data_IF_453846694618
#
_entry.id   IF_453846694618
#
_cell.length_a   1.000
_cell.length_b   1.000
_cell.length_c   1.000
_cell.angle_alpha   90.00
_cell.angle_beta   90.00
_cell.angle_gamma   90.00
#
_symmetry.space_group_name_H-M   'P 1'
#
loop_
_entity.id
_entity.type
_entity.pdbx_description
1 polymer ?
#
# COMPACT_ATOMS: atom_id res chain seq x y z
N UNK A 1 -55.74 -42.45 8.72
CA UNK A 1 -54.58 -42.32 9.23
C UNK A 1 -53.54 -43.19 9.07
N UNK A 2 -52.23 -43.09 8.31
CA UNK A 2 -51.78 -44.04 8.35
C UNK A 2 -50.13 -43.27 8.27
N UNK A 3 -49.65 -43.62 8.89
CA UNK A 3 -48.06 -43.61 9.25
C UNK A 3 -46.70 -43.77 8.79
N UNK A 4 -46.40 -42.94 7.26
CA UNK A 4 -45.38 -43.67 7.00
C UNK A 4 -43.84 -43.77 7.90
N UNK A 5 -43.61 -44.70 7.51
CA UNK A 5 -42.53 -44.73 8.65
C UNK A 5 -40.94 -44.45 7.90
N UNK A 6 -40.57 -43.81 8.56
CA UNK A 6 -39.34 -43.01 7.92
C UNK A 6 -38.01 -44.32 7.91
N UNK A 7 -38.02 -44.55 6.35
CA UNK A 7 -36.37 -45.69 6.20
C UNK A 7 -35.20 -44.90 6.40
N UNK A 8 -34.88 -44.88 7.25
CA UNK A 8 -33.45 -44.68 7.80
C UNK A 8 -32.78 -45.29 7.22
N UNK A 9 -31.76 -45.12 6.44
CA UNK A 9 -30.91 -45.90 5.55
C UNK A 9 -29.43 -45.69 6.22
N UNK A 10 -29.04 -46.73 6.77
CA UNK A 10 -28.16 -47.14 7.36
C UNK A 10 -26.85 -46.92 6.24
N UNK A 11 -26.06 -46.34 6.69
CA UNK A 11 -24.81 -46.44 5.62
C UNK A 11 -24.20 -47.30 6.26
N UNK A 12 -23.53 -48.72 5.44
CA UNK A 12 -22.62 -49.80 5.93
C UNK A 12 -21.63 -49.56 6.24
N UNK A 13 -21.27 -49.99 7.72
CA UNK A 13 -20.33 -50.52 8.14
C UNK A 13 -18.86 -50.99 7.32
N UNK A 14 -17.50 -50.63 7.70
CA UNK A 14 -16.58 -51.69 6.76
C UNK A 14 -16.18 -51.29 5.82
N UNK A 15 -15.66 -49.35 5.57
CA UNK A 15 -14.66 -49.46 4.98
C UNK A 15 -13.70 -48.90 6.20
N UNK A 16 -11.92 -49.22 6.10
CA UNK A 16 -11.20 -48.79 6.78
C UNK A 16 -11.57 -46.90 6.52
N UNK A 17 -11.56 -46.18 5.59
CA UNK A 17 -11.85 -44.60 4.97
C UNK A 17 -12.72 -44.31 6.07
N UNK A 18 -13.88 -44.90 6.05
CA UNK A 18 -15.46 -44.50 6.97
C UNK A 18 -15.09 -44.19 8.34
N UNK A 19 -13.89 -45.42 9.30
CA UNK A 19 -13.83 -45.17 10.21
C UNK A 19 -13.06 -44.06 10.49
N UNK A 20 -12.08 -43.64 10.00
CA UNK A 20 -11.12 -42.66 9.81
C UNK A 20 -11.40 -41.42 9.74
N UNK A 21 -11.93 -41.21 8.92
CA UNK A 21 -13.09 -40.09 8.90
C UNK A 21 -13.75 -39.24 9.64
N UNK A 22 -14.64 -40.51 10.62
CA UNK A 22 -15.52 -40.84 11.39
C UNK A 22 -14.68 -40.14 12.79
N UNK A 23 -13.73 -40.79 12.80
CA UNK A 23 -12.23 -40.55 13.84
C UNK A 23 -11.81 -39.15 13.70
N UNK A 24 -11.54 -38.70 12.55
CA UNK A 24 -11.22 -36.85 11.79
C UNK A 24 -12.20 -36.62 12.80
N UNK A 25 -13.60 -36.41 11.88
CA UNK A 25 -14.56 -35.45 12.32
C UNK A 25 -15.05 -35.65 14.16
N UNK A 26 -14.72 -36.34 14.76
CA UNK A 26 -14.82 -36.84 16.09
C UNK A 26 -14.02 -35.99 17.19
N UNK A 27 -12.59 -36.29 15.74
CA UNK A 27 -11.28 -35.13 16.89
C UNK A 27 -11.75 -33.47 16.62
N UNK A 28 -11.77 -33.13 15.36
CA UNK A 28 -12.22 -31.81 15.22
C UNK A 28 -13.57 -31.09 15.34
N UNK A 29 -14.22 -32.13 15.85
CA UNK A 29 -16.05 -31.80 16.98
C UNK A 29 -15.50 -31.62 18.27
N UNK A 30 -14.50 -32.64 18.84
CA UNK A 30 -14.10 -32.23 20.01
C UNK A 30 -13.06 -31.33 20.74
N UNK A 31 -12.23 -30.68 19.22
CA UNK A 31 -11.44 -29.67 19.57
C UNK A 31 -12.13 -28.44 19.32
N UNK A 32 -13.45 -28.32 18.51
CA UNK A 32 -14.20 -27.20 18.67
C UNK A 32 -14.92 -26.77 19.83
N UNK A 33 -15.08 -27.65 20.22
CA UNK A 33 -16.12 -27.82 21.84
C UNK A 33 -15.39 -27.39 22.62
N UNK A 34 -14.02 -28.21 22.78
CA UNK A 34 -12.85 -27.34 23.61
C UNK A 34 -12.52 -25.85 23.84
N UNK A 35 -12.88 -25.69 22.23
CA UNK A 35 -12.24 -23.73 21.91
C UNK A 35 -13.51 -23.45 22.31
N UNK A 36 -14.70 -23.86 22.27
CA UNK A 36 -15.99 -23.04 22.88
C UNK A 36 -15.90 -23.07 24.09
N UNK A 37 -15.64 -23.68 24.88
CA UNK A 37 -15.18 -23.89 26.49
C UNK A 37 -14.34 -22.98 27.00
N UNK A 38 -13.16 -22.90 26.66
CA UNK A 38 -11.98 -22.30 26.88
C UNK A 38 -12.41 -20.67 26.41
N UNK A 39 -13.43 -20.13 25.41
CA UNK A 39 -14.02 -18.68 25.21
C UNK A 39 -14.95 -18.67 26.23
N UNK A 40 -15.98 -19.95 26.94
CA UNK A 40 -16.79 -19.48 28.38
C UNK A 40 -16.31 -19.38 29.10
N UNK A 41 -15.10 -20.25 29.70
CA UNK A 41 -14.38 -19.91 30.65
C UNK A 41 -13.82 -18.64 31.04
N UNK A 42 -13.00 -17.75 29.42
CA UNK A 42 -12.53 -16.24 29.50
C UNK A 42 -13.81 -15.73 29.91
N UNK A 43 -15.04 -15.69 29.63
CA UNK A 43 -15.64 -14.63 29.65
C UNK A 43 -16.15 -14.40 31.12
N UNK A 44 -16.23 -12.91 31.70
CA UNK A 44 -16.52 -12.36 32.86
C UNK A 44 -18.09 -12.87 33.04
N UNK A 45 -18.86 -13.35 34.16
CA UNK A 45 -19.65 -13.77 34.45
C UNK A 45 -20.76 -12.48 34.34
N UNK A 46 -20.57 -11.09 34.57
CA UNK A 46 -21.20 -10.45 34.75
C UNK A 46 -21.54 -9.57 33.24
N UNK A 47 -21.03 -10.52 31.96
CA UNK A 47 -21.18 -9.91 30.64
C UNK A 47 -22.03 -10.98 29.74
N UNK A 48 -23.34 -11.05 29.84
CA UNK A 48 -24.19 -11.14 28.55
C UNK A 48 -23.32 -11.82 27.62
N UNK A 49 -23.65 -13.81 27.43
CA UNK A 49 -22.71 -14.61 26.85
C UNK A 49 -23.04 -13.94 25.19
N UNK A 50 -24.53 -13.64 25.17
CA UNK A 50 -24.86 -13.08 23.72
C UNK A 50 -24.76 -11.75 23.34
N UNK A 51 -24.14 -10.96 24.27
CA UNK A 51 -22.93 -9.56 23.55
C UNK A 51 -21.88 -9.63 23.35
N UNK A 52 -21.15 -10.90 23.22
CA UNK A 52 -19.69 -11.46 23.38
C UNK A 52 -20.53 -12.11 21.83
N UNK A 53 -20.87 -12.63 20.89
CA UNK A 53 -22.04 -13.16 19.86
C UNK A 53 -22.35 -12.23 19.07
N UNK A 54 -22.03 -10.61 19.29
CA UNK A 54 -22.68 -9.88 18.41
C UNK A 54 -22.42 -9.62 16.97
N UNK A 55 -21.59 -10.84 16.59
CA UNK A 55 -21.43 -11.30 15.01
C UNK A 55 -22.87 -12.02 15.04
N UNK A 56 -24.11 -11.56 14.45
CA UNK A 56 -24.83 -12.01 13.82
C UNK A 56 -24.63 -12.23 12.49
N UNK A 57 -24.23 -13.64 12.51
CA UNK A 57 -24.12 -13.98 11.01
C UNK A 57 -24.76 -13.80 9.66
N UNK A 58 -26.17 -13.61 10.34
CA UNK A 58 -27.47 -12.96 9.37
C UNK A 58 -27.33 -11.44 9.27
N UNK A 59 -26.84 -10.70 9.83
CA UNK A 59 -26.80 -9.36 9.78
C UNK A 59 -25.14 -9.09 8.43
N UNK A 60 -24.22 -9.56 8.54
CA UNK A 60 -22.72 -9.39 7.97
C UNK A 60 -23.06 -10.27 6.76
N UNK A 61 -24.16 -11.22 6.79
CA UNK A 61 -24.54 -11.94 5.18
C UNK A 61 -25.85 -11.38 4.51
N UNK A 62 -26.45 -10.42 5.26
CA UNK A 62 -27.14 -9.43 4.14
C UNK A 62 -26.25 -8.05 4.02
N UNK A 63 -25.29 -7.56 5.28
CA UNK A 63 -24.39 -6.84 4.38
C UNK A 63 -23.75 -6.99 3.35
N UNK A 64 -23.10 -8.38 2.96
CA UNK A 64 -22.80 -8.32 2.07
C UNK A 64 -23.70 -8.66 0.42
N UNK A 65 -24.44 -8.55 0.85
CA UNK A 65 -25.98 -8.98 -0.10
C UNK A 65 -26.06 -7.27 -1.53
N UNK A 66 -25.71 -6.17 -0.62
CA UNK A 66 -26.39 -4.76 -1.08
C UNK A 66 -25.26 -4.80 -2.22
N UNK A 67 -25.67 -4.59 -3.54
CA UNK A 67 -24.64 -3.75 -4.53
C UNK A 67 -24.81 -2.22 -4.38
N UNK A 68 -23.78 -1.88 -4.42
CA UNK A 68 -23.67 -0.13 -4.04
C UNK A 68 -24.10 0.69 -3.33
N UNK A 69 -24.42 0.15 -2.07
CA UNK A 69 -24.66 1.17 -0.94
C UNK A 69 -23.40 1.45 -0.08
N UNK A 70 -22.14 2.11 -0.23
CA UNK A 70 -20.96 2.33 0.44
C UNK A 70 -21.87 2.81 1.68
N UNK A 71 -21.45 2.01 2.64
CA UNK A 71 -22.05 1.98 4.34
C UNK A 71 -21.01 3.21 4.44
N UNK A 72 -21.04 4.57 3.91
CA UNK A 72 -21.15 5.44 5.23
C UNK A 72 -22.76 6.03 5.32
N UNK A 73 -23.37 4.66 6.55
CA UNK A 73 -23.97 5.34 7.33
C UNK A 73 -23.20 5.70 8.29
N UNK A 74 -22.55 7.00 8.44
CA UNK A 74 -23.72 8.25 9.42
C UNK A 74 -24.34 7.73 10.58
N UNK A 75 -23.71 7.19 11.50
CA UNK A 75 -23.90 8.21 13.05
C UNK A 75 -23.47 9.06 12.66
N UNK A 76 -23.64 9.89 11.79
CA UNK A 76 -23.36 11.62 11.67
C UNK A 76 -24.95 11.42 11.96
N UNK A 77 -25.42 11.58 13.29
CA UNK A 77 -26.87 12.10 13.42
C UNK A 77 -26.64 13.40 12.96
N UNK A 78 -26.99 14.24 11.86
CA UNK A 78 -27.51 15.47 11.75
C UNK A 78 -27.42 16.26 12.29
N UNK A 79 -26.84 16.99 13.13
CA UNK A 79 -25.94 18.17 13.54
C UNK A 79 -25.79 18.84 12.71
N UNK A 80 -25.97 19.96 11.75
CA UNK A 80 -25.49 21.26 11.41
C UNK A 80 -24.07 21.64 12.11
N UNK A 81 -22.62 20.33 12.12
CA UNK A 81 -21.42 20.64 12.68
C UNK A 81 -21.29 21.30 11.35
N UNK A 82 -21.04 22.36 11.42
CA UNK A 82 -19.85 23.77 11.21
C UNK A 82 -18.54 22.65 10.98
N UNK A 83 -18.17 22.80 10.87
CA UNK A 83 -16.79 21.45 10.13
C UNK A 83 -16.06 22.55 10.93
N UNK A 84 -15.61 22.01 11.84
CA UNK A 84 -14.47 22.54 13.43
C UNK A 84 -13.68 21.59 12.68
N UNK A 85 -12.43 22.13 11.44
CA UNK A 85 -11.35 21.64 11.80
C UNK A 85 -10.92 21.27 12.48
N UNK A 86 -10.82 19.94 12.70
CA UNK A 86 -10.12 19.58 13.88
C UNK A 86 -8.39 19.62 13.12
N UNK A 87 -8.05 20.82 14.23
CA UNK A 87 -5.99 20.92 13.68
C UNK A 87 -5.77 20.00 14.53
N UNK A 88 -4.84 18.39 14.38
CA UNK A 88 -4.12 18.34 15.40
C UNK A 88 -2.88 17.09 14.68
N UNK A 89 -2.74 16.62 15.82
CA UNK A 89 -1.10 14.91 15.11
C UNK A 89 -2.84 14.31 15.16
N UNK A 90 -2.63 13.34 14.34
CA UNK A 90 -3.58 12.16 13.84
C UNK A 90 -2.86 10.99 14.48
N UNK A 91 -1.79 11.01 14.15
CA UNK A 91 -0.65 10.02 14.67
C UNK A 91 0.18 9.95 14.95
N UNK A 92 1.11 9.07 15.56
CA UNK A 92 2.38 8.82 15.85
C UNK A 92 3.33 8.46 16.00
N UNK A 93 4.45 7.95 15.60
CA UNK A 93 4.97 6.94 16.09
C UNK A 93 6.76 7.22 16.28
N UNK A 94 7.01 6.53 17.46
CA UNK A 94 8.18 6.57 18.15
C UNK A 94 9.43 5.32 17.73
N UNK A 95 10.18 6.25 17.53
CA UNK A 95 11.84 4.92 16.78
C UNK A 95 13.14 5.37 18.04
N UNK A 96 12.36 5.40 19.17
CA UNK A 96 12.85 4.87 20.48
C UNK A 96 14.22 5.80 20.52
N UNK A 97 15.36 5.77 20.40
CA UNK A 97 16.64 6.63 21.00
C UNK A 97 16.52 7.81 19.43
N UNK A 98 16.30 7.12 18.48
CA UNK A 98 16.34 7.77 17.19
C UNK A 98 15.15 9.52 16.90
N UNK A 99 14.44 9.39 17.44
CA UNK A 99 13.50 9.94 17.53
C UNK A 99 11.77 9.61 16.74
N UNK A 100 10.98 11.08 16.60
CA UNK A 100 9.38 10.45 16.19
C UNK A 100 9.34 10.93 14.99
N UNK A 101 8.22 10.17 14.47
CA UNK A 101 7.57 10.56 12.91
C UNK A 101 6.18 11.10 13.58
N UNK A 102 5.60 11.93 12.92
CA UNK A 102 4.04 12.21 13.11
C UNK A 102 3.32 12.56 12.30
N UNK A 103 2.29 12.46 11.94
CA UNK A 103 0.87 12.67 10.69
C UNK A 103 -0.01 13.78 11.38
N UNK A 104 0.12 15.24 11.04
CA UNK A 104 -0.99 16.22 11.48
C UNK A 104 -1.60 16.90 10.48
N UNK A 105 -2.48 16.96 10.79
CA UNK A 105 -3.57 17.76 9.85
C UNK A 105 -3.66 19.69 10.33
N UNK A 106 -3.32 20.22 9.50
CA UNK A 106 -3.54 21.65 9.50
C UNK A 106 -2.37 22.34 8.34
N UNK A 107 -2.39 23.57 8.57
CA UNK A 107 -1.17 24.72 7.85
C UNK A 107 0.34 24.09 8.30
N UNK A 108 1.05 23.29 6.81
CA UNK A 108 2.26 23.58 6.62
C UNK A 108 3.06 25.14 7.09
N UNK A 109 2.80 25.94 6.74
CA UNK A 109 3.12 27.48 7.09
C UNK A 109 3.53 27.51 8.78
N UNK A 110 2.29 27.03 9.59
CA UNK A 110 2.01 27.20 10.71
C UNK A 110 2.79 26.26 12.02
N UNK A 111 3.36 25.43 11.36
CA UNK A 111 4.12 24.51 12.19
C UNK A 111 5.86 25.17 12.41
N UNK A 112 5.62 25.42 13.80
CA UNK A 112 6.75 25.40 14.74
C UNK A 112 7.93 24.51 14.32
N UNK A 113 8.81 24.24 13.09
CA UNK A 113 10.17 23.38 13.47
C UNK A 113 11.36 23.83 12.52
N UNK A 114 12.31 22.92 12.59
CA UNK A 114 13.32 23.88 11.78
C UNK A 114 13.74 23.77 10.62
N UNK A 115 13.32 23.33 9.91
CA UNK A 115 12.86 23.13 8.13
C UNK A 115 11.49 22.91 8.16
N UNK A 116 10.41 23.71 6.99
CA UNK A 116 9.98 23.11 6.16
C UNK A 116 10.67 22.82 5.08
N UNK A 117 10.30 21.85 4.46
CA UNK A 117 10.20 21.00 2.93
C UNK A 117 9.21 21.44 2.13
N UNK A 118 9.66 22.60 1.29
CA UNK A 118 8.65 23.28 0.04
C UNK A 118 9.04 22.08 -1.43
N UNK A 119 8.13 22.03 -2.02
CA UNK A 119 8.42 21.12 -3.69
C UNK A 119 8.64 22.37 -4.42
N UNK A 120 9.76 22.33 -5.30
CA UNK A 120 9.85 23.18 -6.52
C UNK A 120 10.36 22.23 -7.89
N UNK A 121 9.91 22.53 -8.90
CA UNK A 121 10.16 22.04 -10.50
C UNK A 121 11.35 22.38 -10.37
N UNK A 122 12.06 22.02 -11.24
CA UNK A 122 13.72 21.83 -11.41
C UNK A 122 13.85 23.43 -12.26
N UNK A 123 13.07 24.38 -12.67
CA UNK A 123 13.00 25.85 -13.06
C UNK A 123 13.43 26.57 -12.09
N UNK A 124 12.60 26.12 -10.79
CA UNK A 124 12.58 26.70 -9.71
C UNK A 124 11.02 27.98 -9.93
N UNK A 125 10.31 27.74 -10.68
CA UNK A 125 9.29 28.49 -11.04
C UNK A 125 7.54 27.24 -10.59
N UNK A 126 7.55 27.63 -9.69
CA UNK A 126 6.05 26.41 -9.73
C UNK A 126 5.16 27.71 -10.18
N UNK A 127 4.33 26.67 -10.68
CA UNK A 127 3.04 27.15 -11.25
C UNK A 127 1.94 27.07 -10.38
N UNK A 128 1.96 26.51 -10.02
CA UNK A 128 0.68 25.94 -8.78
C UNK A 128 1.44 25.45 -7.26
N UNK A 129 0.49 25.82 -6.22
CA UNK A 129 0.22 24.68 -5.03
C UNK A 129 1.26 25.29 -4.03
N UNK A 130 1.83 24.55 -3.10
CA UNK A 130 2.81 25.14 -2.13
C UNK A 130 3.91 26.01 -2.05
N UNK A 131 4.86 25.65 -3.07
CA UNK A 131 5.68 26.16 -3.67
C UNK A 131 5.18 27.66 -3.95
N UNK A 132 4.32 27.81 -4.82
CA UNK A 132 3.72 28.53 -5.35
C UNK A 132 3.55 29.83 -4.39
N UNK A 133 2.55 29.35 -3.36
CA UNK A 133 2.31 30.06 -2.12
C UNK A 133 2.94 30.56 -1.45
N UNK A 134 4.32 29.72 -0.92
CA UNK A 134 5.22 30.09 -0.23
C UNK A 134 6.33 31.33 -1.10
N UNK A 135 6.10 30.88 -2.28
CA UNK A 135 6.94 32.09 -3.14
C UNK A 135 5.79 33.54 -3.05
N UNK A 136 4.37 33.47 -3.39
CA UNK A 136 4.10 34.80 -3.63
C UNK A 136 4.16 35.58 -2.28
N UNK A 137 3.90 34.74 -0.56
CA UNK A 137 4.14 35.34 0.05
C UNK A 137 4.85 35.94 0.65
N UNK A 138 6.54 34.97 0.54
CA UNK A 138 8.02 35.38 0.63
C UNK A 138 8.18 36.96 -0.52
N UNK A 139 7.72 37.17 -1.62
CA UNK A 139 7.88 38.13 -2.46
C UNK A 139 9.20 37.93 -3.45
N UNK A 140 9.58 39.65 -3.76
CA UNK A 140 11.15 39.61 -4.54
C UNK A 140 12.35 39.04 -3.22
N UNK A 141 12.06 39.16 -2.30
CA UNK A 141 13.32 38.83 -1.59
C UNK A 141 13.59 37.33 -1.31
N UNK A 142 12.36 36.83 -0.67
CA UNK A 142 12.59 34.81 -0.91
C UNK A 142 12.86 34.91 -2.63
N UNK A 143 12.36 35.01 -3.53
CA UNK A 143 12.86 34.47 -4.68
C UNK A 143 13.93 34.70 -5.21
N UNK A 144 14.46 36.13 -5.30
CA UNK A 144 15.97 36.59 -5.72
C UNK A 144 16.95 35.72 -4.46
N UNK A 145 16.87 34.98 -3.45
CA UNK A 145 17.90 34.63 -2.60
C UNK A 145 17.70 33.24 -2.92
N UNK A 146 16.40 32.93 -3.58
CA UNK A 146 16.21 31.42 -3.83
C UNK A 146 17.22 31.39 -5.12
N UNK A 147 16.81 32.02 -6.10
CA UNK A 147 17.76 32.19 -7.45
C UNK A 147 19.09 32.36 -7.25
N UNK A 148 19.70 33.15 -6.20
CA UNK A 148 20.81 33.23 -6.02
C UNK A 148 21.61 31.87 -5.18
N UNK A 149 21.05 31.31 -4.40
CA UNK A 149 21.65 30.17 -3.98
C UNK A 149 21.35 29.10 -4.93
N UNK A 150 20.70 29.08 -5.52
CA UNK A 150 20.41 28.07 -6.64
C UNK A 150 21.62 27.52 -7.59
N UNK A 151 21.99 29.60 -7.85
CA UNK A 151 23.06 29.49 -8.71
C UNK A 151 24.54 29.18 -8.15
N UNK A 152 24.78 29.20 -6.94
CA UNK A 152 25.97 28.93 -6.15
C UNK A 152 25.69 27.50 -6.21
N UNK A 153 25.30 27.03 -6.11
CA UNK A 153 24.88 25.60 -6.22
C UNK A 153 25.57 24.85 -7.44
N UNK A 154 25.11 25.40 -8.61
CA UNK A 154 25.01 25.18 -9.94
C UNK A 154 26.64 25.08 -10.11
N UNK A 155 27.08 26.81 -9.87
CA UNK A 155 28.54 26.86 -10.23
C UNK A 155 29.22 25.84 -9.02
N UNK A 156 29.41 25.44 -8.12
CA UNK A 156 30.18 24.97 -7.58
C UNK A 156 29.83 23.60 -8.22
N UNK A 157 28.86 23.10 -8.55
CA UNK A 157 28.99 21.84 -9.16
C UNK A 157 29.67 21.58 -10.43
N UNK A 158 29.59 22.49 -11.13
CA UNK A 158 30.31 22.76 -12.89
C UNK A 158 31.85 23.13 -11.74
N UNK A 159 32.26 24.17 -11.12
CA UNK A 159 33.67 23.87 -10.51
C UNK A 159 34.28 22.71 -9.99
N UNK A 160 33.42 22.17 -9.14
CA UNK A 160 33.83 20.26 -9.14
C UNK A 160 34.11 19.61 -10.18
N UNK A 161 33.20 19.76 -11.33
CA UNK A 161 33.23 18.98 -12.66
C UNK A 161 34.55 19.29 -13.69
N UNK A 162 34.55 20.70 -13.64
CA UNK A 162 35.60 21.69 -14.25
C UNK A 162 37.19 21.14 -13.36
N UNK A 163 37.05 20.49 -12.34
CA UNK A 163 38.08 20.12 -11.43
C UNK A 163 38.84 18.43 -11.87
N UNK A 164 37.77 17.72 -12.64
CA UNK A 164 38.03 16.33 -12.81
C UNK A 164 37.90 16.22 -14.34
N UNK A 165 38.38 17.53 -14.80
CA UNK A 165 37.93 17.33 -16.59
C UNK A 165 39.10 15.92 -16.91
N UNK A 166 40.37 16.19 -16.33
CA UNK A 166 41.43 15.68 -17.39
C UNK A 166 40.69 14.02 -16.73
N UNK A 167 39.89 13.61 -15.95
CA UNK A 167 39.16 12.17 -16.23
C UNK A 167 38.47 11.54 -17.16
N UNK A 168 37.90 12.53 -17.95
CA UNK A 168 37.12 12.00 -19.02
C UNK A 168 37.87 12.02 -20.11
N UNK A 169 38.00 10.51 -21.12
CA UNK A 169 38.74 10.48 -22.34
C UNK A 169 37.64 11.21 -23.33
N UNK A 170 36.74 10.91 -23.31
CA UNK A 170 35.87 12.08 -24.30
C UNK A 170 35.42 13.45 -24.45
N UNK A 171 35.80 14.09 -25.30
CA UNK A 171 35.45 15.27 -24.82
C UNK A 171 33.72 15.61 -24.85
N UNK A 172 33.18 14.57 -25.78
CA UNK A 172 31.51 14.54 -25.30
C UNK A 172 30.79 14.11 -24.50
N UNK A 173 31.63 13.44 -23.84
CA UNK A 173 30.66 12.61 -22.69
C UNK A 173 31.24 13.98 -21.37
N UNK A 174 32.51 14.60 -21.28
CA UNK A 174 32.73 15.81 -20.48
C UNK A 174 31.22 17.01 -20.58
N UNK A 175 31.34 17.09 -22.44
CA UNK A 175 30.67 17.86 -22.38
C UNK A 175 28.94 17.74 -22.32
N UNK A 176 28.38 16.19 -22.10
CA UNK A 176 27.11 15.89 -22.13
C UNK A 176 27.10 15.80 -19.78
N UNK A 177 28.17 15.87 -19.57
CA UNK A 177 28.70 15.98 -17.79
C UNK A 177 28.21 17.57 -17.37
N UNK A 178 28.66 19.02 -18.22
CA UNK A 178 28.48 19.91 -18.21
C UNK A 178 27.34 20.16 -18.15
N UNK A 179 26.66 19.67 -19.15
CA UNK A 179 24.94 20.06 -19.88
C UNK A 179 24.28 19.34 -18.20
N UNK A 180 24.67 18.01 -17.75
CA UNK A 180 24.13 18.01 -16.72
C UNK A 180 24.30 18.44 -15.68
N UNK A 181 25.29 19.08 -15.37
CA UNK A 181 25.75 19.86 -13.78
C UNK A 181 25.38 21.24 -13.93
N UNK A 182 24.93 21.91 -15.55
CA UNK A 182 24.23 23.24 -15.41
C UNK A 182 23.09 23.39 -14.82
N UNK A 183 22.53 21.87 -14.95
CA UNK A 183 20.81 22.19 -13.75
C UNK A 183 20.96 21.30 -12.93
N UNK A 184 20.03 21.84 -11.59
CA UNK A 184 19.49 21.27 -10.75
C UNK A 184 19.05 20.17 -10.52
N UNK A 185 20.12 18.96 -9.66
CA UNK A 185 19.52 17.84 -9.68
C UNK A 185 18.32 17.25 -9.04
N UNK A 186 17.57 16.30 -9.21
CA UNK A 186 16.06 16.08 -8.53
C UNK A 186 16.73 15.56 -7.04
N UNK A 187 16.23 16.23 -5.93
CA UNK A 187 16.26 15.76 -4.72
C UNK A 187 17.31 16.66 -4.11
N UNK A 188 18.12 18.03 -4.96
CA UNK A 188 18.36 18.93 -4.47
C UNK A 188 17.98 20.06 -3.61
N UNK A 189 18.39 20.29 -2.55
CA UNK A 189 17.67 21.09 -1.45
C UNK A 189 18.61 22.40 -1.18
N UNK A 190 17.68 23.75 -1.56
CA UNK A 190 18.06 24.55 -1.32
C UNK A 190 17.46 25.29 -0.09
N UNK A 191 18.22 25.44 0.66
CA UNK A 191 18.19 26.38 2.11
C UNK A 191 17.85 27.93 1.85
N UNK A 192 17.01 27.95 2.29
CA UNK A 192 16.66 29.55 2.89
C UNK A 192 16.12 30.12 3.78
N UNK A 193 16.27 31.60 4.46
CA UNK A 193 15.71 31.77 5.51
C UNK A 193 14.24 31.89 4.83
N UNK A 194 13.20 31.95 5.96
CA UNK A 194 11.17 32.23 5.64
C UNK A 194 11.33 33.38 5.05
N UNK A 195 11.92 34.63 5.37
CA UNK A 195 11.28 36.24 5.30
C UNK A 195 10.21 36.24 6.02
N UNK A 196 9.48 35.04 6.96
CA UNK A 196 8.52 35.58 7.90
C UNK A 196 7.32 34.53 7.09
N UNK A 197 7.49 34.14 6.03
CA UNK A 197 5.97 33.31 5.24
C UNK A 197 6.01 32.10 6.61
N UNK A 198 7.04 31.47 6.94
CA UNK A 198 6.17 30.22 7.82
C UNK A 198 7.09 30.37 8.89
N UNK A 199 6.00 30.10 9.75
CA UNK A 199 6.92 29.89 11.57
C UNK A 199 8.15 28.65 11.58
N UNK A 200 8.24 28.22 10.39
CA UNK A 200 9.73 27.66 10.86
C UNK A 200 11.03 28.24 10.58
N UNK A 201 11.75 27.72 10.92
CA UNK A 201 13.41 28.64 10.76
C UNK A 201 14.21 28.78 9.68
N UNK A 202 13.98 28.03 8.89
CA UNK A 202 14.23 27.66 7.12
C UNK A 202 13.61 26.99 6.54
N UNK A 203 13.75 27.55 5.38
CA UNK A 203 12.51 26.53 3.91
C UNK A 203 13.74 25.77 3.63
N UNK A 204 13.20 24.71 3.17
CA UNK A 204 14.34 23.62 2.51
C UNK A 204 13.08 23.45 1.04
N UNK A 205 13.97 23.95 -0.24
CA UNK A 205 13.65 24.22 -1.24
C UNK A 205 13.63 22.86 -2.20
N UNK A 206 13.12 21.81 -1.97
CA UNK A 206 13.43 20.36 -2.58
C UNK A 206 13.13 20.47 -4.53
N UNK A 207 14.18 20.00 -4.58
CA UNK A 207 14.15 19.58 -6.34
C UNK A 207 13.37 18.98 -6.85
N UNK A 208 11.89 18.58 -7.13
CA UNK A 208 11.34 17.83 -7.52
C UNK A 208 11.13 17.28 -8.82
N UNK A 209 10.96 16.17 -9.36
CA UNK A 209 10.80 15.19 -10.69
C UNK A 209 9.27 15.42 -11.31
N UNK A 210 9.10 16.09 -12.62
CA UNK A 210 7.81 15.70 -13.44
C UNK A 210 7.66 14.20 -13.44
N UNK A 211 6.86 13.74 -12.63
CA UNK A 211 6.77 12.14 -12.77
C UNK A 211 5.54 11.81 -14.12
N UNK A 212 4.72 12.30 -14.44
CA UNK A 212 3.84 12.26 -15.69
C UNK A 212 4.48 11.66 -16.86
N UNK A 213 5.84 11.78 -17.01
CA UNK A 213 6.59 11.27 -18.44
C UNK A 213 7.16 9.83 -17.69
N UNK A 214 6.65 9.28 -17.08
CA UNK A 214 7.26 8.01 -16.65
C UNK A 214 6.39 6.75 -16.22
N UNK A 215 6.83 5.67 -16.20
CA UNK A 215 6.43 4.83 -15.82
C UNK A 215 5.93 4.42 -14.10
N UNK A 216 5.08 4.21 -13.68
CA UNK A 216 4.73 4.15 -12.29
C UNK A 216 5.90 3.84 -11.33
N UNK A 217 6.59 2.71 -12.03
CA UNK A 217 7.65 2.38 -10.75
C UNK A 217 9.00 2.98 -10.98
N UNK A 218 9.06 3.54 -11.97
CA UNK A 218 10.42 4.79 -12.18
C UNK A 218 10.04 5.70 -11.28
N UNK A 219 8.99 6.15 -11.46
CA UNK A 219 8.41 7.85 -10.95
C UNK A 219 8.41 7.39 -9.18
N UNK A 220 7.99 5.85 -8.75
CA UNK A 220 8.29 5.81 -7.68
C UNK A 220 10.04 5.58 -7.05
N UNK A 221 10.15 5.73 -8.06
CA UNK A 221 12.21 5.42 -7.35
C UNK A 221 12.41 6.37 -7.37
N UNK A 222 12.21 7.44 -8.16
CA UNK A 222 12.43 9.04 -8.42
C UNK A 222 12.26 9.61 -7.91
N UNK A 223 10.72 9.00 -7.02
CA UNK A 223 10.33 9.85 -5.53
C UNK A 223 11.15 9.69 -4.41
N UNK A 224 11.28 8.56 -3.92
CA UNK A 224 12.71 7.79 -3.34
C UNK A 224 13.85 8.61 -2.89
N UNK A 225 14.27 8.66 -4.44
CA UNK A 225 15.64 8.92 -4.36
C UNK A 225 15.28 10.69 -3.81
N UNK A 226 14.59 11.36 -4.30
CA UNK A 226 14.27 12.84 -4.06
C UNK A 226 14.15 12.95 -2.91
N UNK A 227 13.67 12.15 -1.82
CA UNK A 227 12.88 12.29 -0.30
C UNK A 227 14.54 12.12 0.56
N UNK A 228 14.90 10.63 -0.09
CA UNK A 228 16.40 10.24 0.89
C UNK A 228 17.15 10.97 0.53
N UNK A 229 17.90 11.76 -0.54
CA UNK A 229 18.59 13.02 -0.88
C UNK A 229 18.36 14.33 -0.43
N UNK A 230 16.95 14.27 0.02
CA UNK A 230 16.81 15.65 0.39
C UNK A 230 16.77 16.01 1.82
N UNK A 231 16.23 14.50 2.83
CA UNK A 231 16.16 14.16 4.22
C UNK A 231 18.11 14.22 4.71
N UNK A 232 18.88 13.73 3.88
CA UNK A 232 20.37 13.04 4.15
C UNK A 232 20.63 14.52 3.86
N UNK A 233 20.79 15.75 3.10
CA UNK A 233 21.25 16.50 3.13
C UNK A 233 20.50 17.36 4.42
N UNK A 234 19.38 17.49 4.75
CA UNK A 234 18.85 18.49 5.54
C UNK A 234 19.18 17.40 7.23
N UNK A 235 19.49 16.35 7.49
CA UNK A 235 20.25 15.94 8.11
C UNK A 235 22.30 16.09 8.26
N UNK A 236 22.48 16.41 7.31
CA UNK A 236 23.94 16.54 7.26
C UNK A 236 23.94 18.14 7.80
N UNK A 237 22.84 18.67 7.29
CA UNK A 237 22.96 20.53 7.75
C UNK A 237 22.81 20.48 9.25
N UNK A 238 22.54 19.65 10.09
CA UNK A 238 22.61 19.94 11.33
C UNK A 238 20.95 20.26 12.06
N UNK A 239 19.99 20.06 10.95
CA UNK A 239 18.24 20.22 11.46
C UNK A 239 18.03 18.98 11.90
N UNK A 240 17.35 19.30 13.27
CA UNK A 240 17.02 18.35 14.09
C UNK A 240 15.19 17.99 13.81
N UNK A 241 14.30 19.07 13.42
CA UNK A 241 12.93 18.97 13.23
C UNK A 241 12.70 19.38 12.01
N UNK A 242 11.87 18.68 10.91
CA UNK A 242 11.22 18.78 9.80
C UNK A 242 9.87 18.97 9.40
N UNK A 243 9.01 19.98 8.87
CA UNK A 243 7.79 19.75 8.09
C UNK A 243 7.84 19.13 6.86
N UNK A 244 6.97 18.03 6.74
CA UNK A 244 7.22 17.66 5.43
C UNK A 244 5.63 17.79 4.58
N UNK A 245 5.68 18.04 3.52
CA UNK A 245 3.79 18.44 2.93
C UNK A 245 4.00 17.08 1.89
N UNK A 246 3.17 16.82 1.91
CA UNK A 246 2.26 16.20 0.27
C UNK A 246 3.73 16.88 -0.92
N UNK A 247 4.75 15.85 -1.03
CA UNK A 247 5.87 16.27 -2.26
C UNK A 247 5.25 16.14 -3.75
N UNK A 248 4.62 14.68 -3.47
CA UNK A 248 4.19 13.73 -4.82
C UNK A 248 3.02 14.68 -5.64
N UNK A 249 1.88 15.15 -5.13
CA UNK A 249 0.31 15.15 -5.90
C UNK A 249 0.46 16.00 -5.99
N UNK A 250 -0.59 16.14 -6.94
CA UNK A 250 -1.28 17.26 -8.19
C UNK A 250 -0.27 17.65 -9.48
N UNK A 251 0.37 18.68 -9.06
CA UNK A 251 0.82 18.86 -10.23
C UNK A 251 2.56 17.81 -10.41
N UNK A 252 3.00 17.07 -10.36
CA UNK A 252 3.70 16.27 -10.97
C UNK A 252 3.64 15.12 -11.00
N UNK A 253 2.45 14.82 -11.00
CA UNK A 253 1.27 13.51 -11.25
C UNK A 253 1.70 12.37 -11.01
N UNK A 254 2.32 11.99 -9.54
CA UNK A 254 2.36 11.25 -9.30
C UNK A 254 1.17 10.53 -8.23
N UNK A 255 0.83 8.86 -8.40
CA UNK A 255 -0.22 8.72 -7.77
C UNK A 255 -0.02 8.78 -6.63
N UNK A 256 -1.09 8.97 -5.45
CA UNK A 256 -0.84 9.36 -4.37
C UNK A 256 -0.89 8.31 -3.22
N UNK A 257 -1.36 7.19 -3.69
CA UNK A 257 -1.69 5.75 -2.56
C UNK A 257 -0.05 5.03 -2.20
N UNK A 258 0.70 5.36 -3.35
CA UNK A 258 2.17 4.88 -2.91
C UNK A 258 3.15 5.97 -2.15
N UNK A 259 2.49 7.20 -2.69
CA UNK A 259 3.55 8.62 -2.19
C UNK A 259 3.47 8.39 -1.17
N UNK A 260 2.85 8.60 -0.26
CA UNK A 260 2.43 8.74 1.32
C UNK A 260 3.18 7.04 2.31
N UNK A 261 3.58 6.66 1.64
CA UNK A 261 4.15 5.48 2.10
C UNK A 261 5.91 5.66 1.81
N UNK A 262 6.36 5.87 0.41
CA UNK A 262 7.29 6.08 0.28
C UNK A 262 7.45 7.36 1.11
N UNK A 263 7.20 8.29 1.10
CA UNK A 263 7.41 9.77 1.84
C UNK A 263 8.12 9.30 3.60
N UNK A 264 7.46 7.97 3.94
CA UNK A 264 7.18 7.71 5.22
C UNK A 264 8.67 6.93 5.43
N UNK A 265 8.32 5.82 4.75
CA UNK A 265 9.59 4.70 4.58
C UNK A 265 10.92 5.62 4.55
N UNK A 266 10.87 6.54 3.63
CA UNK A 266 12.21 6.91 3.78
C UNK A 266 12.74 8.35 4.69
N UNK A 267 11.50 8.35 5.14
CA UNK A 267 11.78 9.13 6.70
C UNK A 267 12.14 8.30 7.70
N UNK A 268 11.92 7.14 7.76
CA UNK A 268 12.07 5.99 8.61
C UNK A 268 13.60 5.62 8.13
N UNK A 269 13.85 5.70 7.20
CA UNK A 269 15.05 4.95 7.24
C UNK A 269 16.17 5.83 7.03
N UNK A 270 15.85 7.61 6.66
CA UNK A 270 16.77 8.96 7.31
C UNK A 270 16.87 8.70 8.69
N UNK A 271 16.02 9.02 9.18
CA UNK A 271 16.41 8.98 10.94
C UNK A 271 17.48 8.13 11.31
N UNK A 272 17.05 6.70 11.06
CA UNK A 272 17.88 5.71 11.31
C UNK A 272 19.16 5.30 10.68
N UNK A 273 19.83 6.42 9.58
CA UNK A 273 20.90 6.11 8.50
C UNK A 273 21.32 5.08 8.05
N UNK A 274 20.43 3.82 7.50
CA UNK A 274 20.61 2.79 7.00
C UNK A 274 21.36 2.66 6.31
N UNK A 275 21.75 3.89 5.39
CA UNK A 275 22.12 4.10 4.09
C UNK A 275 23.60 4.69 3.66
N UNK A 276 23.89 5.30 4.65
CA UNK A 276 25.31 5.89 5.32
C UNK A 276 26.10 5.49 6.25
N UNK A 277 27.55 5.70 5.43
CA UNK A 277 28.63 5.23 6.40
C UNK A 277 28.87 5.27 7.48
N UNK A 278 28.79 6.75 7.43
CA UNK A 278 28.73 7.79 8.68
C UNK A 278 27.25 8.35 9.00
N UNK A 279 26.77 7.35 10.04
CA UNK A 279 25.29 7.74 10.34
C UNK A 279 25.56 8.86 11.12
N UNK A 280 24.91 10.10 10.72
CA UNK A 280 24.71 11.71 11.11
C UNK A 280 22.98 11.62 12.10
N UNK A 281 22.84 11.76 13.34
CA UNK A 281 21.39 11.22 14.07
C UNK A 281 20.70 12.73 14.67
N UNK A 282 20.55 13.77 13.37
CA UNK A 282 20.35 14.93 13.98
C UNK A 282 19.06 15.10 13.89
N UNK A 283 18.92 14.24 12.91
CA UNK A 283 16.83 14.44 12.43
C UNK A 283 16.28 13.97 13.47
N UNK A 284 15.69 14.52 14.35
CA UNK A 284 14.87 14.06 15.92
C UNK A 284 12.93 13.83 15.10
N UNK A 285 12.98 14.99 14.56
CA UNK A 285 11.49 14.55 14.46
C UNK A 285 11.35 14.67 12.48
N UNK A 286 10.16 14.06 12.28
CA UNK A 286 9.53 14.23 10.53
C UNK A 286 8.34 14.37 11.27
N UNK A 287 7.65 15.50 10.75
CA UNK A 287 6.49 15.96 10.78
C UNK A 287 5.76 15.96 9.43
N UNK A 288 4.68 14.97 8.93
CA UNK A 288 4.21 14.89 8.13
C UNK A 288 2.64 16.20 8.50
N UNK A 289 2.57 17.30 7.21
CA UNK A 289 1.16 17.62 7.61
C UNK A 289 1.28 18.49 6.22
N UNK A 290 -0.71 18.16 5.98
CA UNK A 290 -1.43 18.88 5.25
C UNK A 290 -2.43 19.24 5.32
N UNK A 291 -2.97 20.62 4.68
CA UNK A 291 -4.08 21.20 4.63
C UNK A 291 -5.18 20.32 4.61
N UNK A 292 -5.06 19.65 3.91
CA UNK A 292 -6.22 18.74 3.38
C UNK A 292 -6.23 17.46 4.63
N UNK A 293 -7.47 17.23 5.30
CA UNK A 293 -8.16 16.05 5.97
C UNK A 293 -7.37 15.25 5.53
N UNK A 294 -8.04 14.61 4.23
CA UNK A 294 -7.82 13.63 3.58
C UNK A 294 -6.38 13.07 3.18
N UNK A 295 -5.81 14.05 2.74
CA UNK A 295 -4.52 13.76 2.63
C UNK A 295 -3.53 13.38 3.85
N UNK A 296 -3.86 14.34 4.99
CA UNK A 296 -3.34 14.07 6.43
C UNK A 296 -3.70 12.50 6.89
N UNK A 297 -4.93 12.04 6.62
CA UNK A 297 -5.58 11.18 7.14
C UNK A 297 -5.10 9.81 6.16
N UNK A 298 -4.38 10.12 4.96
CA UNK A 298 -3.80 9.22 4.37
C UNK A 298 -2.42 9.06 4.86
N UNK A 299 -1.53 10.08 5.16
CA UNK A 299 -0.82 10.33 6.08
C UNK A 299 -0.27 9.15 7.25
N UNK A 300 -1.56 9.93 7.92
CA UNK A 300 -1.77 8.50 8.96
C UNK A 300 -1.91 7.12 9.22
N UNK A 301 -2.05 6.84 7.49
CA UNK A 301 -2.57 5.37 7.52
C UNK A 301 -1.56 4.66 6.98
N UNK A 302 -1.14 5.68 6.37
CA UNK A 302 0.60 5.16 5.65
C UNK A 302 1.62 5.14 6.83
N UNK A 303 1.29 6.17 7.73
CA UNK A 303 2.53 5.75 9.33
C UNK A 303 1.97 4.37 9.85
N UNK A 304 1.39 4.03 10.19
CA UNK A 304 0.63 2.65 10.71
C UNK A 304 0.95 1.37 9.86
N UNK A 305 0.94 1.63 8.10
CA UNK A 305 1.30 0.64 7.67
C UNK A 305 2.75 0.44 7.85
N UNK A 306 3.57 1.51 7.51
CA UNK A 306 5.28 1.62 8.02
C UNK A 306 5.58 1.08 8.93
N UNK A 307 5.08 1.24 10.24
CA UNK A 307 5.17 0.86 11.34
C UNK A 307 5.00 -1.12 11.67
N UNK A 308 4.02 -0.92 10.73
CA UNK A 308 3.46 -2.69 11.00
C UNK A 308 4.58 -3.35 10.12
N UNK A 309 5.19 -2.72 9.45
CA UNK A 309 6.81 -3.19 8.47
C UNK A 309 7.93 -3.16 9.14
N UNK A 310 8.38 -2.23 9.45
CA UNK A 310 9.74 -1.43 9.72
C UNK A 310 10.29 -2.01 11.21
N UNK A 311 8.64 -1.60 12.39
CA UNK A 311 9.46 -1.82 13.53
C UNK A 311 9.13 -2.82 14.23
N UNK A 312 9.73 -3.72 15.08
CA UNK A 312 9.79 -4.90 15.22
C UNK A 312 8.45 -5.16 15.96
N UNK A 313 8.20 -4.52 17.28
CA UNK A 313 7.35 -4.51 18.37
C UNK A 313 6.00 -4.50 17.83
N UNK A 314 5.80 -4.17 16.37
CA UNK A 314 4.42 -3.41 15.94
C UNK A 314 4.27 -4.45 14.70
N UNK A 315 5.19 -5.56 14.31
CA UNK A 315 5.23 -6.14 13.54
C UNK A 315 3.83 -7.11 13.26
N UNK A 316 3.40 -7.22 11.99
CA UNK A 316 2.29 -8.03 12.55
C UNK A 316 2.19 -8.83 11.19
N UNK A 317 0.99 -10.49 11.61
CA UNK A 317 1.42 -11.35 11.00
C UNK A 317 -0.11 -11.70 11.06
N UNK A 318 -0.84 -12.38 10.05
CA UNK A 318 -2.31 -13.33 9.83
C UNK A 318 -2.25 -14.43 10.90
N UNK A 319 -3.48 -14.07 12.02
CA UNK A 319 -3.76 -14.77 12.85
C UNK A 319 -3.32 -16.28 12.50
N UNK A 320 -3.91 -16.76 11.18
CA UNK A 320 -3.62 -18.48 11.29
C UNK A 320 -2.13 -18.60 10.81
N UNK A 321 -1.50 -18.00 10.50
CA UNK A 321 0.16 -17.94 10.63
C UNK A 321 0.61 -17.99 12.04
N UNK A 322 -0.07 -17.20 12.80
CA UNK A 322 0.96 -16.74 14.35
C UNK A 322 0.64 -18.03 14.77
N UNK A 323 -1.08 -18.55 14.95
CA UNK A 323 -0.92 -19.41 15.59
C UNK A 323 -0.32 -20.56 14.94
N UNK A 324 -0.22 -20.83 13.98
CA UNK A 324 0.02 -22.12 13.32
C UNK A 324 2.09 -22.18 13.57
N UNK A 325 2.45 -20.90 13.70
CA UNK A 325 3.99 -20.73 14.37
C UNK A 325 3.97 -21.51 16.24
N UNK A 326 3.44 -20.46 16.33
CA UNK A 326 3.23 -20.84 17.99
C UNK A 326 2.54 -22.34 18.47
N UNK A 327 1.71 -22.87 18.05
CA UNK A 327 1.38 -24.51 17.52
C UNK A 327 2.35 -25.28 17.72
N UNK A 328 3.02 -24.97 16.50
CA UNK A 328 4.42 -26.02 16.00
C UNK A 328 3.35 -27.16 15.29
N UNK A 329 2.21 -26.94 14.61
CA UNK A 329 1.35 -28.06 14.28
C UNK A 329 2.54 -28.91 12.92
N UNK A 330 2.97 -30.14 14.00
CA UNK A 330 3.72 -31.33 12.85
C UNK A 330 2.27 -31.68 12.16
N UNK A 331 1.91 -31.23 10.91
CA UNK A 331 0.63 -32.13 10.44
C UNK A 331 1.65 -33.55 10.16
N UNK A 332 1.88 -34.58 10.89
CA UNK A 332 2.14 -35.77 10.75
C UNK A 332 1.30 -36.44 9.67
N UNK A 333 1.59 -35.87 8.09
CA UNK A 333 1.12 -36.86 7.34
C UNK A 333 1.53 -38.06 7.23
N UNK A 334 0.77 -39.22 7.87
CA UNK A 334 0.91 -40.49 7.73
C UNK A 334 1.24 -40.98 6.42
N UNK A 335 2.26 -41.86 6.13
CA UNK A 335 2.83 -42.03 4.41
C UNK A 335 1.53 -42.87 3.65
N UNK A 336 0.93 -43.25 4.44
CA UNK A 336 -0.60 -43.76 3.61
C UNK A 336 -0.98 -42.66 2.83
N UNK A 337 -0.96 -41.45 3.28
CA UNK A 337 -1.69 -40.34 2.63
C UNK A 337 -0.90 -39.61 1.61
N UNK A 338 0.24 -39.75 1.74
CA UNK A 338 1.26 -39.62 0.62
C UNK A 338 1.32 -40.02 -0.08
N UNK A 339 1.02 -41.59 0.14
CA UNK A 339 0.85 -43.24 -1.21
C UNK A 339 -0.54 -42.74 -1.84
N UNK A 340 -1.75 -41.58 -1.09
CA UNK A 340 -3.14 -41.93 -1.71
C UNK A 340 -2.96 -40.86 -3.36
N UNK A 341 -2.10 -39.52 -2.33
CA UNK A 341 -1.59 -38.34 -3.51
C UNK A 341 -0.59 -39.08 -4.25
N UNK A 342 0.19 -40.06 -4.35
CA UNK A 342 1.36 -40.67 -5.15
C UNK A 342 0.41 -41.39 -6.43
N UNK A 343 -1.00 -41.91 -6.33
CA UNK A 343 -1.69 -42.61 -7.12
C UNK A 343 -2.40 -41.59 -8.12
N UNK A 344 -1.22 -41.54 -8.98
CA UNK A 344 -2.24 -40.76 -10.46
C UNK A 344 -3.41 -41.16 -10.90
N UNK A 345 -4.54 -40.89 -10.22
CA UNK A 345 -5.75 -41.45 -10.70
C UNK A 345 -5.84 -40.85 -12.08
N UNK A 346 -5.73 -41.24 -13.16
CA UNK A 346 -5.77 -41.17 -14.28
C UNK A 346 -7.68 -40.41 -14.34
N UNK A 347 -7.73 -38.74 -13.80
CA UNK A 347 -9.13 -38.17 -13.92
C UNK A 347 -9.91 -38.44 -15.41
N UNK A 348 -10.27 -39.60 -15.82
CA UNK A 348 -11.54 -39.49 -17.21
C UNK A 348 -12.61 -39.09 -16.59
N UNK A 349 -12.26 -37.52 -16.98
CA UNK A 349 -13.61 -36.75 -17.13
C UNK A 349 -14.80 -38.15 -17.91
N UNK A 350 -15.49 -38.37 -17.85
CA UNK A 350 -16.60 -38.87 -19.06
C UNK A 350 -16.93 -37.97 -19.78
N UNK A 351 -17.02 -37.16 -20.82
CA UNK A 351 -17.40 -36.42 -21.86
C UNK A 351 -18.74 -36.99 -21.37
N UNK A 352 -19.57 -36.29 -20.74
CA UNK A 352 -20.73 -36.17 -20.71
C UNK A 352 -21.03 -34.53 -21.48
N UNK A 353 -21.57 -35.20 -23.21
CA UNK A 353 -22.22 -34.11 -24.28
C UNK A 353 -23.44 -34.57 -23.51
N UNK A 354 -24.13 -33.07 -23.08
CA UNK A 354 -25.37 -33.19 -23.15
C UNK A 354 -26.38 -33.04 -24.51
N UNK A 355 -26.74 -33.92 -24.97
CA UNK A 355 -27.62 -33.41 -26.20
C UNK A 355 -28.89 -33.03 -25.88
N UNK A 356 -29.16 -31.73 -26.42
CA UNK A 356 -30.05 -30.93 -25.81
C UNK A 356 -29.81 -29.78 -26.08
N UNK A 357 -30.86 -28.25 -26.06
CA UNK A 357 -31.15 -26.74 -26.42
C UNK A 357 -29.59 -26.41 -25.68
N UNK A 358 -29.27 -25.32 -26.28
CA UNK A 358 -28.37 -24.08 -25.87
C UNK A 358 -28.36 -23.86 -24.56
N UNK A 359 -29.50 -23.59 -24.20
CA UNK A 359 -30.75 -23.19 -22.91
C UNK A 359 -30.29 -24.20 -22.15
N UNK A 360 -30.02 -25.60 -22.21
CA UNK A 360 -29.96 -26.42 -21.32
C UNK A 360 -28.85 -26.86 -21.16
N UNK A 361 -27.62 -26.64 -22.00
CA UNK A 361 -26.37 -27.17 -21.92
C UNK A 361 -25.97 -26.05 -21.12
N UNK A 362 -26.53 -24.31 -21.45
CA UNK A 362 -25.84 -23.17 -20.59
C UNK A 362 -26.34 -23.34 -19.23
N UNK A 363 -27.49 -23.28 -18.67
CA UNK A 363 -28.44 -24.03 -17.74
C UNK A 363 -27.31 -25.24 -16.70
N UNK A 364 -27.28 -26.01 -17.26
CA UNK A 364 -26.44 -27.19 -17.06
C UNK A 364 -24.56 -27.11 -16.85
N UNK A 365 -24.44 -26.82 -17.74
CA UNK A 365 -22.93 -26.74 -18.15
C UNK A 365 -22.26 -25.30 -17.60
N UNK A 366 -22.89 -24.34 -17.99
CA UNK A 366 -21.93 -22.79 -17.50
C UNK A 366 -22.71 -22.34 -16.42
N UNK A 367 -24.16 -22.25 -16.33
CA UNK A 367 -24.81 -21.23 -14.94
C UNK A 367 -23.96 -21.91 -13.56
N UNK A 368 -23.51 -22.98 -13.27
CA UNK A 368 -23.17 -23.37 -12.12
C UNK A 368 -21.77 -22.72 -12.00
N UNK A 369 -20.73 -22.31 -12.89
CA UNK A 369 -19.87 -22.00 -13.17
C UNK A 369 -19.86 -20.31 -13.77
N UNK A 370 -21.09 -19.93 -13.92
CA UNK A 370 -20.72 -18.48 -13.75
C UNK A 370 -22.63 -18.24 -12.62
N UNK A 371 -22.31 -18.93 -11.79
CA UNK A 371 -22.46 -18.72 -10.08
C UNK A 371 -21.39 -17.36 -10.60
N UNK A 372 -21.95 -16.27 -10.31
CA UNK A 372 -21.27 -14.69 -10.58
C UNK A 372 -20.66 -14.92 -9.13
N UNK A 373 -19.25 -14.62 -9.20
CA UNK A 373 -18.60 -13.91 -8.32
C UNK A 373 -19.55 -12.39 -7.85
N UNK A 374 -20.26 -12.69 -7.15
CA UNK A 374 -20.64 -11.91 -6.01
C UNK A 374 -19.56 -10.91 -5.38
N UNK A 375 -18.52 -10.14 -5.95
CA UNK A 375 -17.38 -9.76 -5.13
C UNK A 375 -17.39 -10.15 -3.63
N UNK A 376 -16.99 -11.64 -3.50
CA UNK A 376 -16.84 -11.88 -2.12
C UNK A 376 -15.79 -11.52 -1.73
N UNK A 377 -15.86 -10.16 -0.94
CA UNK A 377 -14.60 -9.44 -0.13
C UNK A 377 -14.44 -10.71 0.64
N UNK A 378 -13.07 -11.35 0.33
CA UNK A 378 -12.29 -12.33 1.14
C UNK A 378 -12.33 -11.10 2.57
N UNK A 379 -13.04 -11.94 3.79
CA UNK A 379 -12.66 -11.08 5.11
C UNK A 379 -11.17 -11.08 5.48
N UNK A 380 -10.29 -10.25 5.03
CA UNK A 380 -8.68 -10.14 5.49
C UNK A 380 -8.62 -10.66 6.97
N UNK A 381 -7.79 -11.43 7.05
CA UNK A 381 -7.25 -12.41 7.84
C UNK A 381 -6.89 -11.75 8.99
N UNK A 382 -7.50 -11.84 10.27
CA UNK A 382 -6.81 -10.63 11.03
C UNK A 382 -5.90 -10.75 11.43
N UNK A 383 -5.13 -9.79 11.99
CA UNK A 383 -3.74 -9.18 11.62
C UNK A 383 -3.56 -9.36 13.51
N UNK A 384 -2.25 -10.06 13.74
CA UNK A 384 -2.00 -10.22 15.29
C UNK A 384 -0.55 -9.53 14.97
N UNK A 385 -0.26 -8.86 16.16
CA UNK A 385 1.18 -8.73 16.55
C UNK A 385 1.97 -9.48 16.76
N UNK A 386 3.34 -9.58 16.51
CA UNK A 386 4.15 -10.80 16.33
C UNK A 386 5.09 -10.79 17.55
N UNK A 387 5.15 -9.87 17.93
CA UNK A 387 5.62 -10.39 19.55
C UNK A 387 4.73 -10.74 20.83
N UNK A 388 3.01 -9.95 20.55
CA UNK A 388 2.50 -10.56 22.13
C UNK A 388 1.39 -11.56 21.25
N UNK A 389 1.21 -11.43 20.24
CA UNK A 389 -0.40 -12.49 19.68
C UNK A 389 -1.06 -11.40 19.97
N UNK A 390 -1.55 -10.12 20.26
CA UNK A 390 -2.64 -9.84 20.47
C UNK A 390 -3.04 -8.98 19.14
N UNK A 391 -4.43 -8.46 18.99
CA UNK A 391 -4.92 -8.34 17.75
C UNK A 391 -4.48 -6.78 17.21
N UNK A 392 -4.33 -6.43 16.00
CA UNK A 392 -3.03 -5.22 15.81
C UNK A 392 -4.23 -4.27 15.48
N UNK A 393 -4.19 -2.59 16.16
CA UNK A 393 -5.10 -1.96 16.27
C UNK A 393 -5.56 -1.36 14.62
N UNK A 394 -4.82 -1.39 13.46
CA UNK A 394 -5.59 -1.31 12.04
C UNK A 394 -5.33 -2.25 11.56
N UNK A 395 -6.66 -3.26 11.18
CA UNK A 395 -7.03 -4.28 10.64
C UNK A 395 -6.80 -4.25 9.22
N UNK A 396 -6.44 -4.50 8.30
CA UNK A 396 -6.72 -4.72 6.89
C UNK A 396 -8.05 -4.55 6.25
N UNK A 397 -8.86 -3.69 5.45
CA UNK A 397 -10.19 -3.52 4.95
C UNK A 397 -10.24 -5.01 4.13
N UNK A 398 -11.53 -5.12 3.85
CA UNK A 398 -11.39 -5.98 3.00
C UNK A 398 -11.15 -6.32 1.26
N UNK A 399 -10.87 -7.34 1.09
CA UNK A 399 -10.08 -7.25 -0.07
C UNK A 399 -10.61 -8.27 -1.23
N UNK A 400 -10.54 -7.81 -2.56
CA UNK A 400 -11.76 -8.67 -3.43
C UNK A 400 -10.96 -10.07 -3.61
N UNK A 401 -11.60 -11.33 -3.30
CA UNK A 401 -11.32 -12.14 -3.53
C UNK A 401 -10.92 -12.84 -4.59
N UNK A 402 -10.09 -13.26 -4.64
CA UNK A 402 -9.77 -14.40 -6.49
C UNK A 402 -9.12 -15.59 -5.67
N UNK A 403 -10.49 -16.40 -5.49
CA UNK A 403 -9.72 -18.06 -5.23
C UNK A 403 -9.13 -18.50 -6.37
N UNK A 404 -7.69 -19.03 -5.71
CA UNK A 404 -6.42 -19.22 -6.01
C UNK A 404 -6.68 -19.68 -7.44
N UNK A 405 -6.05 -18.60 -8.06
CA UNK A 405 -6.29 -18.93 -9.94
C UNK A 405 -7.73 -18.40 -10.47
N UNK A 406 -8.42 -18.32 -10.56
CA UNK A 406 -9.68 -17.93 -10.70
C UNK A 406 -9.66 -16.19 -10.75
N UNK A 407 -9.04 -15.56 -11.99
CA UNK A 407 -8.92 -14.28 -11.81
C UNK A 407 -10.25 -13.94 -12.43
N UNK A 408 -11.20 -12.80 -12.28
CA UNK A 408 -12.61 -12.50 -12.88
C UNK A 408 -12.89 -13.08 -14.55
N UNK A 409 -12.09 -14.01 -15.28
CA UNK A 409 -11.63 -13.68 -16.43
C UNK A 409 -11.53 -14.88 -16.77
N UNK A 410 -12.47 -15.91 -16.55
CA UNK A 410 -12.80 -17.30 -16.62
C UNK A 410 -12.31 -17.82 -18.19
N UNK A 411 -12.05 -16.81 -18.89
CA UNK A 411 -11.56 -17.06 -20.02
C UNK A 411 -10.70 -15.50 -19.93
N UNK A 412 -9.25 -14.94 -20.32
CA UNK A 412 -8.55 -14.08 -20.67
C UNK A 412 -8.99 -13.55 -21.77
N UNK A 413 -9.36 -12.19 -20.73
CA UNK A 413 -10.24 -11.25 -21.62
C UNK A 413 -8.68 -11.17 -23.02
N UNK A 414 -8.85 -11.39 -24.07
CA UNK A 414 -7.78 -11.39 -25.10
C UNK A 414 -8.14 -9.69 -25.77
N UNK A 415 -8.77 -8.81 -24.56
CA UNK A 415 -8.18 -7.19 -24.73
C UNK A 415 -6.59 -7.21 -24.53
N UNK A 416 -6.32 -7.03 -25.74
CA UNK A 416 -5.12 -5.98 -25.83
C UNK A 416 -5.08 -5.25 -24.38
N UNK A 417 -3.78 -5.45 -23.56
CA UNK A 417 -3.75 -4.43 -22.65
C UNK A 417 -3.32 -3.17 -23.57
N UNK A 418 -3.71 -2.30 -23.14
CA UNK A 418 -3.60 -0.92 -23.89
C UNK A 418 -2.11 -0.90 -23.13
N UNK A 419 -0.78 -0.47 -23.68
CA UNK A 419 0.40 -0.61 -23.30
C UNK A 419 0.66 1.25 -22.79
N UNK A 420 0.13 1.74 -23.67
CA UNK A 420 -0.14 3.54 -23.49
C UNK A 420 -1.28 4.34 -24.72
N UNK A 421 -1.07 5.08 -24.63
CA UNK A 421 -1.66 6.15 -25.45
C UNK A 421 -0.04 6.78 -26.63
N UNK A 422 -0.14 6.71 -27.94
CA UNK A 422 0.88 7.55 -28.76
C UNK A 422 0.22 7.98 -29.80
N UNK A 423 0.47 9.27 -29.92
CA UNK A 423 -0.06 10.22 -30.55
C UNK A 423 0.45 10.13 -32.06
N UNK A 424 -0.13 9.75 -32.88
CA UNK A 424 0.26 9.37 -34.23
C UNK A 424 0.61 10.77 -35.00
N UNK A 425 0.93 10.71 -36.51
CA UNK A 425 1.73 11.58 -37.15
C UNK A 425 0.22 12.90 -37.38
N UNK A 426 -0.95 11.88 -37.33
CA UNK A 426 -1.95 13.10 -37.74
C UNK A 426 -2.72 13.92 -36.31
N UNK A 427 -2.08 14.00 -35.18
CA UNK A 427 -2.26 14.39 -33.91
C UNK A 427 -3.22 13.59 -33.12
N UNK A 428 -3.44 12.42 -33.68
CA UNK A 428 -4.74 11.77 -32.70
C UNK A 428 -4.08 10.43 -31.98
N UNK A 429 -4.79 10.62 -30.66
CA UNK A 429 -3.96 9.86 -29.74
C UNK A 429 -4.94 7.94 -30.29
N UNK A 430 -3.47 7.35 -30.45
CA UNK A 430 -3.87 5.51 -30.85
C UNK A 430 -3.63 5.25 -29.62
N UNK A 431 -4.22 3.91 -29.25
CA UNK A 431 -3.60 2.79 -28.44
C UNK A 431 -2.52 2.21 -29.28
N UNK A 432 -1.05 2.18 -28.13
CA UNK A 432 -0.46 0.70 -27.94
C UNK A 432 -0.64 -0.30 -27.89
N UNK A 433 -0.79 -1.34 -28.74
CA UNK A 433 -1.84 -2.21 -28.47
C UNK A 433 -0.56 -3.12 -28.37
N UNK A 434 -0.08 -4.02 -27.13
CA UNK A 434 0.66 -4.74 -26.75
C UNK A 434 0.79 -5.98 -27.92
N UNK A 435 2.25 -5.98 -28.75
CA UNK A 435 1.86 -7.46 -29.29
C UNK A 435 1.70 -8.56 -28.55
N UNK A 436 1.34 -9.28 -28.81
CA UNK A 436 0.36 -11.07 -28.35
C UNK A 436 1.93 -11.63 -28.01
N UNK A 437 1.83 -12.25 -26.73
CA UNK A 437 3.26 -12.91 -26.26
C UNK A 437 3.54 -14.30 -27.33
N UNK A 438 4.91 -13.97 -27.74
CA UNK A 438 4.94 -15.23 -28.83
C UNK A 438 4.41 -16.90 -28.18
N UNK A 439 3.92 -17.12 -27.33
CA UNK A 439 3.34 -18.54 -26.59
C UNK A 439 1.84 -18.56 -27.16
N UNK A 440 1.20 -17.86 -27.71
CA UNK A 440 0.12 -17.35 -28.35
C UNK A 440 -0.16 -17.52 -30.13
N UNK A 441 1.23 -17.18 -30.66
CA UNK A 441 1.12 -17.40 -32.20
C UNK A 441 0.81 -18.89 -32.51
N UNK A 442 -0.33 -19.73 -32.53
CA UNK A 442 0.20 -20.64 -33.45
C UNK A 442 0.42 -20.17 -34.74
N UNK A 443 1.51 -20.36 -35.04
CA UNK A 443 2.03 -20.66 -36.50
C UNK A 443 1.51 -22.29 -36.99
N UNK A 444 -0.03 -22.00 -37.60
CA UNK A 444 -0.19 -23.08 -38.58
C UNK A 444 0.56 -23.36 -39.52
N UNK A 445 1.94 -24.26 -39.23
CA UNK A 445 3.05 -24.66 -40.20
C UNK A 445 1.68 -26.03 -40.78
N UNK A 446 1.18 -25.61 -41.92
CA UNK A 446 0.43 -27.01 -42.27
C UNK A 446 0.30 -26.32 -44.30
#
# INVERSE_FOLDING_TARGET
>A
MGVGSLVCRHFGSCSFLQRRLKTVLERATRQQLDWNRKIESHADPNVDASSLNSTSTLSFRDDCKMPFQRRFQDNAQTRPQKAIKELGTLEWVDIGPFGKISAVHGDPLQQATDALLVPVPPNLVPTMGLGLRVLELGGKSLTSALVKRAKTLVTKQLDALHATKDEYKDQADFKHAEYAASRLEMGSVILTPTFGVAKATLLAFVVTPFFWQTSPREASLKLRHTIKRALEFVNESEISTVACPQIANAIYGYEPQNGYKILIEEAHDAMLGLDSDEPKYNLNAVVFVDDDEQTARNFSRALVFVAHVKIPELQTLPAPVYHNRQSERLIEFDESVLGFCKRAFRITYKRYYPKGSKRKRWLRLLKPYVWRPFRALEPPPLLLYKATGQPALLQHGPRPFYKNGVSHVHFPLLRPRMQGLQVGANGQWKARIRPEPIFTSTRSYY
#
